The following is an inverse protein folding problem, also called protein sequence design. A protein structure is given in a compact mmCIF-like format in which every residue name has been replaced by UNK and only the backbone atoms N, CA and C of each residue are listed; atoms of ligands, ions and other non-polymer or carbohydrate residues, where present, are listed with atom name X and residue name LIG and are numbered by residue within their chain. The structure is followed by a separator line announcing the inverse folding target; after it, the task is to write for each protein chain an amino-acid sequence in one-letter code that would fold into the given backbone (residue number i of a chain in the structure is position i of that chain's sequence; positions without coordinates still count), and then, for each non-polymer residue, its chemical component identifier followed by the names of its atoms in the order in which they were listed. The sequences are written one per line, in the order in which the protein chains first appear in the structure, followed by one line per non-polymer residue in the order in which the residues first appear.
data_IF_776660134539
#
_entry.id   IF_776660134539
#
_cell.length_a   1.000
_cell.length_b   1.000
_cell.length_c   1.000
_cell.angle_alpha   90.00
_cell.angle_beta   90.00
_cell.angle_gamma   90.00
#
_symmetry.space_group_name_H-M   'P 1'
#
loop_
_entity.id
_entity.type
_entity.pdbx_description
1 polymer ?
#
# COMPACT_ATOMS: atom_id res chain seq x y z
N UNK A 1 41.72 -18.01 13.24
CA UNK A 1 41.78 -18.39 12.04
C UNK A 1 41.44 -17.55 11.18
N UNK A 2 41.96 -16.71 10.52
CA UNK A 2 41.89 -15.77 9.43
C UNK A 2 40.47 -16.65 8.47
N UNK A 3 40.07 -15.67 8.13
CA UNK A 3 38.91 -16.14 6.72
C UNK A 3 39.66 -15.75 5.53
N UNK A 4 39.85 -16.66 5.05
CA UNK A 4 40.60 -16.39 3.45
C UNK A 4 39.69 -15.46 2.65
N UNK A 5 40.64 -14.48 2.00
CA UNK A 5 39.86 -13.66 1.41
C UNK A 5 38.68 -13.94 0.38
N UNK A 6 38.81 -15.30 0.04
CA UNK A 6 37.64 -16.13 -0.94
C UNK A 6 36.48 -16.09 0.06
N UNK A 7 36.39 -16.74 1.43
CA UNK A 7 35.32 -17.14 2.12
C UNK A 7 34.75 -15.85 2.67
N UNK A 8 35.42 -14.10 2.39
CA UNK A 8 34.60 -13.09 2.58
C UNK A 8 33.50 -13.01 1.14
N UNK A 9 34.67 -13.01 0.44
CA UNK A 9 33.75 -12.92 -1.18
C UNK A 9 32.90 -13.82 -1.58
N UNK A 10 32.69 -15.08 -0.99
CA UNK A 10 31.32 -16.44 -1.13
C UNK A 10 30.42 -15.62 -0.30
N UNK A 11 30.58 -15.43 1.26
CA UNK A 11 29.82 -14.37 1.87
C UNK A 11 29.07 -13.59 1.62
N UNK A 12 29.74 -12.43 0.75
CA UNK A 12 28.98 -11.20 0.24
C UNK A 12 28.27 -11.79 -1.00
N UNK A 13 28.75 -12.84 -1.94
CA UNK A 13 27.76 -13.58 -2.79
C UNK A 13 26.45 -14.22 -2.38
N UNK A 14 26.77 -14.75 -1.27
CA UNK A 14 25.62 -15.06 -0.47
C UNK A 14 24.43 -14.58 0.07
N UNK A 15 24.81 -13.65 0.88
CA UNK A 15 24.14 -12.14 1.12
C UNK A 15 23.32 -12.17 0.15
N UNK A 16 24.16 -11.81 -1.02
CA UNK A 16 23.29 -11.18 -2.21
C UNK A 16 22.43 -11.63 -2.75
N UNK A 17 22.79 -13.02 -2.93
CA UNK A 17 22.21 -14.11 -3.52
C UNK A 17 20.94 -14.49 -2.48
N UNK A 18 20.64 -14.45 -1.09
CA UNK A 18 19.48 -14.15 -0.51
C UNK A 18 18.49 -13.26 -0.59
N UNK A 19 19.68 -11.96 -0.77
CA UNK A 19 18.58 -10.57 -1.14
C UNK A 19 17.76 -10.77 -2.50
N UNK A 20 18.63 -11.33 -3.01
CA UNK A 20 17.93 -11.16 -4.55
C UNK A 20 16.85 -12.69 -4.64
N UNK A 21 17.05 -13.53 -3.94
CA UNK A 21 15.85 -14.40 -3.75
C UNK A 21 15.10 -13.83 -3.13
N UNK A 22 14.98 -13.25 -2.49
CA UNK A 22 14.32 -12.39 -1.75
C UNK A 22 13.16 -11.19 -2.14
N UNK A 23 13.72 -11.04 -3.44
CA UNK A 23 13.11 -9.87 -4.26
C UNK A 23 12.99 -10.92 -5.50
N UNK A 24 13.21 -12.21 -5.36
CA UNK A 24 12.31 -12.93 -6.77
C UNK A 24 11.13 -13.30 -6.25
N UNK A 25 10.09 -12.55 -6.53
CA UNK A 25 8.75 -12.98 -5.91
C UNK A 25 9.11 -14.15 -7.32
N UNK A 26 8.54 -15.52 -6.46
CA UNK A 26 7.88 -16.43 -7.15
C UNK A 26 6.72 -15.85 -7.47
N UNK A 27 6.35 -16.66 -9.37
CA UNK A 27 5.40 -15.99 -10.35
C UNK A 27 4.15 -17.18 -9.35
N UNK A 28 3.60 -16.79 -8.04
CA UNK A 28 2.54 -17.55 -8.04
C UNK A 28 1.71 -16.44 -8.20
N UNK A 29 0.96 -16.24 -9.40
CA UNK A 29 -0.22 -15.90 -10.27
C UNK A 29 -0.58 -14.61 -10.01
N UNK A 30 -0.26 -13.37 -10.76
CA UNK A 30 -1.28 -13.34 -11.60
C UNK A 30 -2.58 -12.60 -11.29
N UNK A 31 -2.72 -12.47 -9.71
CA UNK A 31 -3.86 -11.55 -9.15
C UNK A 31 -4.21 -10.30 -10.01
N UNK A 32 -4.98 -10.26 -10.77
CA UNK A 32 -5.88 -8.96 -11.10
C UNK A 32 -6.42 -8.51 -9.97
N UNK A 33 -6.63 -7.39 -9.42
CA UNK A 33 -7.33 -6.08 -8.30
C UNK A 33 -8.80 -5.92 -8.95
N UNK A 34 -9.49 -5.29 -8.23
CA UNK A 34 -10.71 -5.17 -8.65
C UNK A 34 -10.51 -3.51 -9.44
N UNK A 35 -9.41 -2.74 -9.77
CA UNK A 35 -9.04 -1.43 -10.29
C UNK A 35 -8.87 -1.95 -11.73
N UNK A 36 -7.60 -3.26 -11.51
CA UNK A 36 -7.25 -3.74 -12.92
C UNK A 36 -8.31 -4.35 -13.66
N UNK A 37 -9.33 -5.04 -13.00
CA UNK A 37 -11.01 -5.91 -13.93
C UNK A 37 -11.76 -4.69 -14.13
N UNK A 38 -12.20 -3.28 -13.98
CA UNK A 38 -12.68 -2.43 -14.11
C UNK A 38 -11.71 -1.61 -15.81
N UNK A 39 -11.23 -1.50 -15.77
CA UNK A 39 -9.83 -1.10 -16.79
C UNK A 39 -9.69 -2.26 -17.71
N UNK A 40 -9.99 -3.58 -17.68
CA UNK A 40 -9.52 -4.59 -18.61
C UNK A 40 -8.00 -4.47 -18.84
N UNK A 41 -6.94 -3.80 -17.48
CA UNK A 41 -5.46 -4.20 -17.28
C UNK A 41 -5.28 -5.06 -16.95
N UNK A 42 -4.39 -5.69 -18.12
CA UNK A 42 -4.16 -7.33 -17.75
C UNK A 42 -2.59 -7.05 -16.81
N UNK A 43 -2.40 -8.31 -16.27
CA UNK A 43 -0.92 -8.22 -16.08
C UNK A 43 -0.08 -8.05 -17.08
N UNK A 44 0.27 -8.62 -18.27
CA UNK A 44 1.32 -8.00 -19.02
C UNK A 44 1.13 -6.68 -19.54
N UNK A 45 0.38 -6.09 -20.02
CA UNK A 45 0.21 -4.69 -19.89
C UNK A 45 0.55 -3.79 -18.72
N UNK A 46 0.29 -4.45 -17.30
CA UNK A 46 1.21 -3.62 -16.29
C UNK A 46 2.39 -3.95 -16.08
N UNK A 47 2.92 -5.66 -16.34
CA UNK A 47 4.29 -5.80 -16.48
C UNK A 47 5.25 -4.98 -17.24
N UNK A 48 4.85 -4.80 -18.70
CA UNK A 48 5.32 -3.39 -19.54
C UNK A 48 5.59 -2.00 -18.78
N UNK A 49 4.62 -2.09 -17.99
CA UNK A 49 5.29 -0.54 -17.18
C UNK A 49 4.97 -0.55 -15.73
N UNK A 50 5.84 -1.06 -14.63
CA UNK A 50 4.81 -1.55 -13.76
C UNK A 50 4.77 -0.20 -12.45
N UNK A 51 5.86 0.65 -12.81
CA UNK A 51 6.29 2.04 -12.03
C UNK A 51 4.98 2.78 -12.46
N UNK A 52 4.27 3.25 -13.72
CA UNK A 52 3.32 3.76 -14.34
C UNK A 52 1.83 3.10 -13.55
N UNK A 53 2.07 2.13 -14.26
CA UNK A 53 0.22 1.33 -13.53
C UNK A 53 0.34 1.25 -12.32
N UNK A 54 1.28 1.09 -11.60
CA UNK A 54 1.05 1.04 -9.84
C UNK A 54 0.94 2.31 -8.86
N UNK A 55 1.46 3.63 -9.86
CA UNK A 55 1.01 5.01 -9.61
C UNK A 55 -0.25 5.34 -9.81
N UNK A 56 -0.46 5.27 -11.13
CA UNK A 56 -2.15 5.63 -11.54
C UNK A 56 -3.60 4.66 -10.91
N UNK A 57 -3.32 3.11 -10.50
CA UNK A 57 -4.49 2.72 -10.19
C UNK A 57 -3.75 2.70 -8.46
N UNK A 58 -2.48 2.84 -8.04
CA UNK A 58 -2.71 3.61 -6.39
C UNK A 58 -3.46 5.21 -6.45
N UNK A 59 -3.24 5.83 -7.35
CA UNK A 59 -3.89 7.45 -7.65
C UNK A 59 -5.22 6.86 -7.83
N UNK A 60 -6.16 6.18 -8.39
CA UNK A 60 -7.44 5.70 -8.26
C UNK A 60 -8.00 5.17 -6.89
N UNK A 61 -7.04 4.34 -6.18
CA UNK A 61 -7.71 3.91 -5.09
C UNK A 61 -7.78 5.24 -4.06
N UNK A 62 -7.07 5.86 -3.73
CA UNK A 62 -7.02 7.20 -2.78
C UNK A 62 -7.90 8.02 -3.44
N UNK A 63 -8.03 8.57 -4.55
CA UNK A 63 -9.41 8.94 -5.04
C UNK A 63 -10.71 8.06 -4.32
N UNK A 64 -10.94 7.17 -5.01
CA UNK A 64 -12.04 6.46 -4.73
C UNK A 64 -12.55 6.64 -3.05
N UNK A 65 -11.14 6.00 -2.13
CA UNK A 65 -11.46 5.83 -0.69
C UNK A 65 -11.44 7.49 0.16
N UNK A 66 -11.08 8.28 -0.76
CA UNK A 66 -10.93 9.73 -0.01
C UNK A 66 -12.88 10.67 -0.60
N UNK A 67 -13.25 9.86 -1.61
CA UNK A 67 -14.64 10.70 -2.35
C UNK A 67 -15.40 9.55 -1.25
N UNK A 68 -15.95 8.15 -1.15
CA UNK A 68 -16.44 7.04 -0.52
C UNK A 68 -16.75 8.19 1.08
N UNK A 69 -15.27 8.14 1.63
CA UNK A 69 -15.34 8.48 3.15
C UNK A 69 -15.82 9.95 3.14
N UNK A 70 -15.32 11.04 2.42
CA UNK A 70 -16.26 12.43 2.31
C UNK A 70 -17.45 12.47 2.06
N UNK A 71 -17.97 11.63 1.40
CA UNK A 71 -19.88 11.72 1.13
C UNK A 71 -20.38 10.91 2.26
N UNK A 72 -19.76 9.79 3.12
CA UNK A 72 -20.62 9.78 4.11
C UNK A 72 -19.92 9.57 5.21
N UNK A 73 -18.86 10.05 5.63
CA UNK A 73 -18.71 10.39 7.00
C UNK A 73 -19.13 11.62 7.15
N UNK A 74 -19.74 11.75 8.76
CA UNK A 74 -19.78 13.45 9.12
C UNK A 74 -18.58 13.50 9.75
N UNK A 75 -18.01 12.67 10.48
CA UNK A 75 -16.41 13.17 10.96
C UNK A 75 -15.14 13.18 9.73
N UNK A 76 -15.45 13.46 8.74
CA UNK A 76 -14.34 13.47 7.61
C UNK A 76 -13.76 14.92 7.91
N UNK A 77 -12.29 14.65 7.35
CA UNK A 77 -11.61 15.92 7.45
C UNK A 77 -10.15 15.62 5.97
N UNK A 78 -10.00 16.56 5.41
CA UNK A 78 -9.40 16.10 4.29
C UNK A 78 -7.33 15.97 5.42
N UNK A 79 -6.14 15.48 4.57
CA UNK A 79 -5.37 15.26 4.73
C UNK A 79 -4.64 15.95 5.80
N UNK A 80 -3.57 15.43 6.68
CA UNK A 80 -2.90 16.73 8.01
C UNK A 80 -1.78 16.95 7.56
N UNK A 81 -1.52 18.17 7.25
CA UNK A 81 0.17 18.66 6.56
C UNK A 81 0.61 19.45 7.89
N UNK A 82 2.03 18.96 7.68
CA UNK A 82 3.08 19.28 8.79
C UNK A 82 3.95 19.83 8.04
N UNK A 83 4.28 21.04 7.94
CA UNK A 83 5.02 22.21 6.82
C UNK A 83 4.70 21.64 5.03
N UNK A 84 5.82 20.87 4.62
CA UNK A 84 5.92 20.12 3.19
C UNK A 84 5.31 19.02 3.06
N UNK A 85 4.93 18.20 4.67
CA UNK A 85 5.00 16.74 4.63
C UNK A 85 3.24 16.96 4.68
N UNK A 86 2.81 15.70 3.22
CA UNK A 86 1.75 15.28 4.05
C UNK A 86 1.32 13.92 4.56
N UNK A 87 0.99 13.83 5.84
CA UNK A 87 1.28 12.92 6.52
C UNK A 87 0.25 11.61 6.59
N UNK A 88 -0.95 11.75 5.88
CA UNK A 88 -1.88 11.18 5.21
C UNK A 88 -2.86 11.39 4.28
N UNK A 89 -3.58 10.51 3.94
CA UNK A 89 -4.64 11.29 2.77
C UNK A 89 -5.90 11.57 3.37
N UNK A 90 -6.47 11.45 4.27
CA UNK A 90 -7.45 11.73 4.76
C UNK A 90 -7.98 11.08 6.12
N UNK A 91 -8.63 12.13 6.95
CA UNK A 91 -8.84 11.83 8.33
C UNK A 91 -10.68 11.68 8.50
N UNK A 92 -10.87 10.23 9.22
CA UNK A 92 -12.33 10.23 9.82
C UNK A 92 -12.26 10.18 10.87
N UNK A 93 -13.09 11.04 11.96
CA UNK A 93 -13.05 10.90 13.40
C UNK A 93 -11.28 10.93 13.98
N UNK A 94 -10.67 9.88 14.36
CA UNK A 94 -9.54 9.82 14.44
C UNK A 94 -8.40 8.90 14.07
N UNK A 95 -9.13 8.69 13.06
CA UNK A 95 -8.35 7.66 12.28
C UNK A 95 -7.73 8.22 10.78
N UNK A 96 -6.62 8.73 11.44
CA UNK A 96 -5.54 9.17 10.02
C UNK A 96 -5.14 7.56 8.69
N UNK A 97 -5.87 8.05 7.75
CA UNK A 97 -5.92 7.29 6.96
C UNK A 97 -4.67 7.52 5.84
N UNK A 98 -3.92 6.83 5.03
CA UNK A 98 -3.18 6.73 4.42
C UNK A 98 -3.26 5.49 3.62
N UNK A 99 -3.38 5.74 2.20
CA UNK A 99 -3.53 4.32 1.67
C UNK A 99 -2.44 3.91 0.08
N UNK A 100 -2.70 3.06 -0.41
CA UNK A 100 -1.38 2.51 -0.69
C UNK A 100 -2.35 1.53 -1.93
N UNK A 101 -1.54 1.47 -3.18
CA UNK A 101 -1.60 0.37 -3.79
C UNK A 101 -1.58 -0.63 -3.22
N UNK A 102 -0.23 -0.90 -3.15
CA UNK A 102 0.71 -1.90 -2.48
C UNK A 102 2.25 -1.25 -1.84
N UNK A 103 2.54 -1.66 -0.84
CA UNK A 103 3.82 -1.65 -0.35
C UNK A 103 5.20 -2.88 -1.01
N UNK A 104 5.62 -2.06 -2.41
CA UNK A 104 6.47 -3.07 -2.62
C UNK A 104 8.05 -2.67 -2.59
N UNK A 105 8.20 -1.32 -1.62
CA UNK A 105 9.54 -1.08 -1.41
C UNK A 105 9.70 -1.12 -0.07
N UNK A 106 10.84 -1.97 0.25
CA UNK A 106 11.57 -1.85 1.83
C UNK A 106 13.00 -1.18 2.24
N UNK A 107 12.89 0.00 1.20
CA UNK A 107 13.68 1.11 1.13
C UNK A 107 13.92 1.71 2.43
N UNK A 108 14.96 2.37 3.11
CA UNK A 108 15.17 2.46 4.46
C UNK A 108 14.78 3.67 4.41
N UNK A 109 14.89 4.71 3.57
CA UNK A 109 14.35 6.12 3.85
C UNK A 109 12.77 6.21 3.71
N UNK A 110 12.39 5.12 2.89
CA UNK A 110 10.68 4.90 2.95
C UNK A 110 9.78 4.48 3.95
N UNK A 111 10.69 3.50 4.70
CA UNK A 111 10.35 2.83 5.71
C UNK A 111 10.15 3.49 6.91
N UNK A 112 11.57 4.39 6.66
CA UNK A 112 12.08 5.64 7.89
C UNK A 112 11.06 6.82 8.05
N UNK A 113 10.35 7.25 6.25
CA UNK A 113 9.45 8.26 6.23
C UNK A 113 7.97 7.92 7.27
N UNK A 114 7.65 6.71 6.84
CA UNK A 114 6.56 5.75 7.21
C UNK A 114 6.49 6.15 8.62
N UNK A 115 7.10 5.32 9.60
CA UNK A 115 7.49 5.52 11.18
C UNK A 115 7.36 7.17 11.82
N UNK A 116 8.37 8.07 11.33
CA UNK A 116 8.29 9.86 11.61
C UNK A 116 7.06 9.97 11.57
N UNK A 117 6.31 9.83 9.72
CA UNK A 117 4.54 9.96 10.12
C UNK A 117 3.68 9.61 11.11
N UNK A 118 3.61 8.30 11.31
CA UNK A 118 3.25 7.08 12.44
C UNK A 118 2.94 8.26 13.56
N UNK A 119 4.77 8.13 14.11
CA UNK A 119 4.40 9.18 15.53
C UNK A 119 3.99 10.89 15.46
N UNK A 120 3.88 11.28 14.49
CA UNK A 120 3.91 12.68 14.27
C UNK A 120 1.50 12.59 14.53
N UNK A 121 1.69 11.55 13.60
CA UNK A 121 0.22 11.86 14.00
C UNK A 121 -0.04 11.38 15.32
N UNK A 122 0.13 10.30 16.11
CA UNK A 122 -0.41 9.92 17.24
C UNK A 122 0.13 10.74 18.28
N UNK A 123 0.91 11.91 18.33
CA UNK A 123 1.56 13.07 18.46
C UNK A 123 0.14 14.34 18.74
N UNK A 124 -0.13 14.30 17.55
CA UNK A 124 -1.62 14.66 17.07
C UNK A 124 -3.16 14.20 17.74
N UNK A 125 -2.59 13.17 18.79
CA UNK A 125 -3.75 12.15 18.94
C UNK A 125 -4.82 11.62 17.78
N UNK A 126 -4.30 11.54 16.55
CA UNK A 126 -4.61 10.96 15.45
C UNK A 126 -4.44 9.35 15.79
N UNK A 127 -4.77 8.57 15.14
CA UNK A 127 -4.68 6.30 14.99
C UNK A 127 -4.06 6.65 13.83
N UNK A 128 -3.12 6.43 13.18
CA UNK A 128 -2.76 5.82 12.25
C UNK A 128 -2.87 4.86 11.44
N UNK A 129 -3.16 5.02 10.61
CA UNK A 129 -4.53 4.00 9.20
C UNK A 129 -3.79 3.52 8.37
N UNK A 130 -3.68 2.45 7.51
CA UNK A 130 -2.26 2.45 6.77
C UNK A 130 -3.69 1.48 5.51
N UNK A 131 -4.58 1.83 4.48
CA UNK A 131 -5.06 1.07 3.69
C UNK A 131 -4.88 0.55 2.33
N UNK A 132 -4.01 -0.94 1.88
CA UNK A 132 -2.96 -1.58 0.81
C UNK A 132 -4.70 -1.93 0.51
N UNK A 133 -5.12 -1.85 -1.02
CA UNK A 133 -5.86 -2.91 -2.20
C UNK A 133 -5.58 -4.22 -2.18
N UNK A 134 -3.98 -4.00 -2.37
CA UNK A 134 -3.12 -5.43 -2.66
C UNK A 134 -3.06 -6.16 -1.50
N UNK A 135 -2.66 -7.68 -1.31
CA UNK A 135 -2.23 -8.52 -0.37
C UNK A 135 -0.38 -8.88 -0.73
N UNK A 136 -0.31 -8.63 -1.75
CA UNK A 136 1.53 -8.80 -2.34
C UNK A 136 2.20 -7.88 -1.71
N UNK A 137 1.93 -7.17 -0.51
CA UNK A 137 3.13 -6.46 0.14
C UNK A 137 4.29 -6.97 0.16
N UNK A 138 5.35 -6.43 0.41
CA UNK A 138 6.66 -6.54 0.88
C UNK A 138 6.97 -7.10 2.93
N UNK A 139 7.01 -8.52 3.05
CA UNK A 139 6.41 -8.65 4.52
C UNK A 139 7.45 -7.64 5.21
N UNK A 140 8.84 -7.22 4.84
CA UNK A 140 9.91 -6.65 6.02
C UNK A 140 9.23 -5.25 6.01
N UNK A 141 8.30 -4.47 4.27
CA UNK A 141 8.00 -3.51 4.97
C UNK A 141 6.75 -3.45 5.85
N UNK A 142 5.87 -4.45 5.38
CA UNK A 142 4.51 -4.55 6.48
C UNK A 142 5.40 -4.59 8.01
N UNK A 143 6.38 -5.14 8.52
CA UNK A 143 6.39 -5.35 9.93
C UNK A 143 6.86 -4.19 10.40
N UNK A 144 7.88 -3.28 9.60
CA UNK A 144 8.68 -2.08 9.67
C UNK A 144 6.94 -1.31 9.94
N UNK A 145 5.82 -1.09 9.16
CA UNK A 145 5.14 0.06 9.62
C UNK A 145 4.43 -0.50 10.50
N UNK A 146 4.11 -1.54 10.82
CA UNK A 146 3.22 -2.14 12.14
C UNK A 146 4.28 -2.00 13.17
N UNK A 147 5.12 -2.34 13.37
CA UNK A 147 6.65 -1.14 14.45
C UNK A 147 6.29 0.26 14.27
N UNK A 148 6.21 0.94 13.23
CA UNK A 148 6.20 1.93 13.62
C UNK A 148 5.04 3.04 13.88
N UNK A 149 3.68 1.86 14.42
CA UNK A 149 2.55 2.36 14.88
C UNK A 149 1.48 2.63 13.88
N UNK A 150 1.41 1.77 12.77
CA UNK A 150 0.40 1.57 12.00
C UNK A 150 -0.47 0.92 12.04
N UNK A 151 -1.75 0.68 12.08
CA UNK A 151 -2.97 -0.14 11.65
C UNK A 151 -2.40 -0.39 10.43
N UNK A 152 -2.74 -1.43 9.93
CA UNK A 152 -2.78 -2.02 8.39
C UNK A 152 -3.91 -2.75 8.37
N UNK A 153 -4.25 -2.69 7.17
CA UNK A 153 -5.54 -3.21 6.78
C UNK A 153 -5.25 -3.48 4.86
N UNK A 154 -5.36 -4.53 4.64
CA UNK A 154 -5.11 -5.38 3.29
C UNK A 154 -5.90 -5.64 2.40
N UNK A 155 -6.20 -6.20 1.62
CA UNK A 155 -7.19 -6.94 0.60
C UNK A 155 -8.62 -6.36 1.21
N UNK A 156 -9.57 -8.01 1.28
CA UNK A 156 -10.44 -8.01 2.00
C UNK A 156 -10.78 -7.02 2.97
N UNK A 157 -9.45 -7.12 4.10
CA UNK A 157 -9.59 -5.99 5.29
C UNK A 157 -9.77 -4.77 4.80
N UNK A 158 -9.06 -4.40 4.24
CA UNK A 158 -9.46 -2.70 3.81
C UNK A 158 -10.56 -2.55 3.50
N UNK A 159 -11.44 -3.39 2.24
CA UNK A 159 -12.88 -3.59 2.09
C UNK A 159 -13.81 -3.12 3.22
N UNK A 160 -13.23 -4.30 4.30
CA UNK A 160 -14.33 -4.52 5.32
C UNK A 160 -14.79 -3.00 6.63
N UNK A 161 -13.08 -2.52 6.30
CA UNK A 161 -12.44 -1.32 7.64
C UNK A 161 -13.59 -0.36 6.73
N UNK A 162 -13.67 -0.09 5.41
CA UNK A 162 -14.25 0.81 4.73
C UNK A 162 -15.71 0.86 5.02
N UNK A 163 -16.39 -0.52 4.60
CA UNK A 163 -17.59 -0.82 4.85
C UNK A 163 -18.11 -0.41 6.04
N UNK A 164 -17.47 -0.35 7.20
CA UNK A 164 -17.97 -0.22 8.63
C UNK A 164 -17.88 0.98 8.49
N UNK A 165 -16.82 2.01 8.57
CA UNK A 165 -16.25 3.45 8.65
C UNK A 165 -17.55 3.80 7.69
N UNK A 166 -17.74 3.84 6.20
CA UNK A 166 -18.74 4.46 5.39
C UNK A 166 -20.13 3.96 5.08
N UNK A 167 -20.28 2.77 5.95
CA UNK A 167 -21.71 2.11 5.62
C UNK A 167 -21.84 1.30 3.51
N UNK A 168 -21.14 1.81 3.10
CA UNK A 168 -20.67 1.23 1.68
C UNK A 168 -19.97 0.49 1.28
N UNK A 169 -20.53 -0.76 0.46
CA UNK A 169 -20.00 -1.93 0.17
C UNK A 169 -19.17 -1.85 -1.20
N UNK A 170 -18.04 -1.14 -1.38
CA UNK A 170 -16.96 -0.36 -2.29
C UNK A 170 -17.08 -2.18 -3.27
N UNK A 171 -16.55 -2.53 -2.38
CA UNK A 171 -16.07 -4.40 -3.03
C UNK A 171 -17.00 -4.53 -4.06
N UNK A 172 -18.34 -4.82 -3.63
CA UNK A 172 -19.28 -5.01 -4.65
C UNK A 172 -19.76 -4.24 -5.81
N UNK A 173 -19.27 -2.90 -4.96
CA UNK A 173 -19.65 -1.77 -6.30
C UNK A 173 -18.52 -2.06 -7.56
N UNK A 174 -17.04 -2.03 -7.09
CA UNK A 174 -16.22 -2.39 -8.08
C UNK A 174 -16.73 -3.34 -8.66
N UNK A 175 -16.62 -4.73 -7.88
CA UNK A 175 -17.12 -6.14 -9.28
C UNK A 175 -18.13 -6.44 -10.04
N UNK A 176 -19.41 -5.62 -9.77
CA UNK A 176 -20.56 -4.88 -10.61
C UNK A 176 -19.73 -3.65 -11.94
N UNK A 177 -18.30 -3.56 -11.92
CA UNK A 177 -18.05 -2.82 -13.51
C UNK A 177 -17.18 -3.36 -13.54
N UNK A 178 -16.34 -4.51 -13.28
CA UNK A 178 -15.58 -5.53 -14.00
C UNK A 178 -15.96 -5.17 -15.90
N UNK A 179 -15.14 -5.18 -16.06
CA UNK A 179 -14.72 -5.14 -17.95
C UNK A 179 -15.50 -3.61 -18.38
N UNK A 180 -15.78 -2.28 -17.82
CA UNK A 180 -16.73 -1.39 -18.07
C UNK A 180 -15.92 -0.24 -18.58
N UNK A 181 -15.07 -0.63 -18.21
CA UNK A 181 -13.70 0.84 -19.17
C UNK A 181 -12.60 0.17 -19.57
N UNK A 182 -13.12 -0.48 -20.76
CA UNK A 182 -11.49 -1.10 -21.54
C UNK A 182 -10.95 -0.23 -22.38
N UNK A 183 -9.44 -0.19 -22.16
CA UNK A 183 -8.14 0.17 -22.54
C UNK A 183 -8.06 -0.23 -24.13
N UNK A 184 -8.77 1.10 -25.37
CA UNK A 184 -8.53 0.55 -26.60
C UNK A 184 -7.14 1.19 -26.82
#
# INVERSE_FOLDING_TARGET
MSSSLDDVLETILYRYYQSFTAKIFIEETSQEDDLMLIFNVTYEMKSQNRQYWGRELGMCWQRIVTEICRQNCINFSPAVRDGKDELCDLIVGLDAIDTKYRIGSGDAGTLKKFRDYATRLQQLNYQPVLLILRTDNLPAAITACTRGGWNIYSGSNAYQYLQQVTQFDLQSWLQSRKGRFTLS
#
